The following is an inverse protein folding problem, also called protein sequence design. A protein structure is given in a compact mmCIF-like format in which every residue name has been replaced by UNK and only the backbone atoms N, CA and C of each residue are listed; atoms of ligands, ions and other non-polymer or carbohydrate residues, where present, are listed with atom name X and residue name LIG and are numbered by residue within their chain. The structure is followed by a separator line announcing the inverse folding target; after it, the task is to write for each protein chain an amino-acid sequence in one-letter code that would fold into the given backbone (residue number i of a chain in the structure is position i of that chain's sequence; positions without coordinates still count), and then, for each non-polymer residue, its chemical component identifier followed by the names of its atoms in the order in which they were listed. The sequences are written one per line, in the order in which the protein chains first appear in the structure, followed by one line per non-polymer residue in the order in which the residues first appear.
data_IF_878945952056
#
_entry.id   IF_878945952056
#
_cell.length_a   1.000
_cell.length_b   1.000
_cell.length_c   1.000
_cell.angle_alpha   90.00
_cell.angle_beta   90.00
_cell.angle_gamma   90.00
#
_symmetry.space_group_name_H-M   'P 1'
#
loop_
_entity.id
_entity.type
_entity.pdbx_description
1 polymer ?
#
# COMPACT_ATOMS: atom_id res chain seq x y z
N UNK A 1 -13.19 27.03 39.69
CA UNK A 1 -14.22 26.01 38.71
C UNK A 1 -13.41 26.67 37.17
N UNK A 2 -12.72 27.49 36.86
CA UNK A 2 -12.66 28.23 35.17
C UNK A 2 -11.39 27.70 34.44
N UNK A 3 -10.72 27.07 35.47
CA UNK A 3 -9.35 25.83 35.08
C UNK A 3 -9.75 24.63 34.11
N UNK A 4 -11.16 24.26 34.13
CA UNK A 4 -12.14 23.11 33.34
C UNK A 4 -11.89 23.22 32.14
N UNK A 5 -12.90 24.39 31.63
CA UNK A 5 -13.57 24.66 30.56
C UNK A 5 -11.93 24.88 29.36
N UNK A 6 -10.89 25.06 29.65
CA UNK A 6 -9.79 24.99 28.59
C UNK A 6 -8.58 24.28 28.82
N UNK A 7 -9.17 23.08 29.57
CA UNK A 7 -8.04 22.03 30.12
C UNK A 7 -7.58 21.39 28.76
N UNK A 8 -8.48 20.68 27.65
CA UNK A 8 -8.01 20.31 26.10
C UNK A 8 -7.03 21.41 25.78
N UNK A 9 -7.13 22.71 25.43
CA UNK A 9 -6.66 23.84 24.42
C UNK A 9 -5.27 23.68 25.70
N UNK A 10 -5.30 24.27 26.87
CA UNK A 10 -3.59 23.85 27.70
C UNK A 10 -3.07 22.92 27.86
N UNK A 11 -3.82 22.06 27.93
CA UNK A 11 -3.04 20.49 27.18
C UNK A 11 -2.37 20.37 26.29
N UNK A 12 -2.83 20.76 25.30
CA UNK A 12 -2.67 20.78 23.58
C UNK A 12 -1.44 21.66 23.23
N UNK A 13 -1.48 22.23 24.12
CA UNK A 13 -0.27 23.59 24.33
C UNK A 13 1.13 23.46 25.00
N UNK A 14 1.09 22.21 26.17
CA UNK A 14 2.04 21.82 26.75
C UNK A 14 2.74 20.44 25.95
N UNK A 15 1.84 20.00 25.27
CA UNK A 15 2.22 18.50 24.50
C UNK A 15 2.62 19.36 23.29
N UNK A 16 2.57 20.37 22.60
CA UNK A 16 3.10 20.96 21.76
C UNK A 16 4.21 21.54 21.98
N UNK A 17 4.93 21.83 22.99
CA UNK A 17 5.81 22.81 23.62
C UNK A 17 6.82 21.50 23.68
N UNK A 18 6.21 20.43 24.37
CA UNK A 18 7.29 19.07 24.81
C UNK A 18 7.98 18.87 23.38
N UNK A 19 6.95 18.35 22.50
CA UNK A 19 7.39 17.61 21.22
C UNK A 19 8.06 18.48 20.23
N UNK A 20 7.99 19.62 20.15
CA UNK A 20 8.95 20.84 19.98
C UNK A 20 10.47 20.98 19.86
N UNK A 21 10.38 21.13 21.22
CA UNK A 21 12.04 20.58 21.83
C UNK A 21 12.41 19.38 21.87
N UNK A 22 11.75 18.46 22.10
CA UNK A 22 12.09 16.62 21.56
C UNK A 22 12.71 16.95 20.01
N UNK A 23 12.15 17.27 19.00
CA UNK A 23 12.74 17.67 17.69
C UNK A 23 13.85 18.62 17.51
N UNK A 24 14.15 19.73 18.49
CA UNK A 24 14.74 20.66 18.26
C UNK A 24 16.69 20.38 19.20
N UNK A 25 16.29 19.41 20.27
CA UNK A 25 17.35 18.81 21.17
C UNK A 25 17.10 17.58 20.81
N UNK A 26 18.49 16.97 20.06
CA UNK A 26 18.61 14.98 20.60
C UNK A 26 18.66 14.83 22.14
N UNK A 27 17.72 15.10 23.05
CA UNK A 27 18.10 14.78 24.33
C UNK A 27 17.12 13.44 24.30
N UNK A 28 16.87 13.08 25.19
CA UNK A 28 16.09 11.62 25.53
C UNK A 28 14.86 12.17 26.06
N UNK A 29 13.31 11.48 25.26
CA UNK A 29 12.15 11.91 25.26
C UNK A 29 11.41 12.55 26.38
N UNK A 30 11.32 13.72 26.78
CA UNK A 30 10.53 14.44 27.70
C UNK A 30 9.21 13.40 27.48
N UNK A 31 8.49 13.07 28.71
CA UNK A 31 7.35 12.61 28.94
C UNK A 31 6.29 13.26 28.10
N UNK A 32 5.49 13.19 27.72
CA UNK A 32 4.25 13.94 26.68
C UNK A 32 2.69 13.52 27.17
N UNK A 33 2.00 14.38 27.69
CA UNK A 33 0.97 14.40 28.60
C UNK A 33 0.05 14.36 27.66
N UNK A 34 0.07 13.33 26.74
CA UNK A 34 -1.62 13.58 26.34
C UNK A 34 -2.55 12.93 26.82
N UNK A 35 -2.40 11.96 27.70
CA UNK A 35 -3.44 11.02 28.56
C UNK A 35 -3.91 12.59 29.57
N UNK A 36 -3.83 13.73 29.51
CA UNK A 36 -3.92 14.97 30.50
C UNK A 36 -5.42 15.76 30.55
N UNK A 37 -5.75 15.59 28.47
CA UNK A 37 -6.86 15.63 28.09
C UNK A 37 -7.10 14.60 27.14
N UNK A 38 -8.87 14.31 27.01
CA UNK A 38 -9.16 13.60 26.06
C UNK A 38 -8.88 14.06 24.54
N UNK A 39 -9.12 15.19 24.65
CA UNK A 39 -8.53 15.55 23.04
C UNK A 39 -7.10 15.90 22.09
N UNK A 40 -6.32 15.72 23.24
CA UNK A 40 -4.89 15.17 22.79
C UNK A 40 -4.68 14.02 23.04
N UNK A 41 -5.76 12.76 23.87
CA UNK A 41 -5.17 11.42 24.08
C UNK A 41 -5.89 11.28 22.29
N UNK A 42 -6.90 11.47 22.00
CA UNK A 42 -7.61 11.45 20.52
C UNK A 42 -6.31 11.67 19.42
N UNK A 43 -6.13 12.83 19.94
CA UNK A 43 -5.05 13.38 18.73
C UNK A 43 -3.29 13.12 18.94
N UNK A 44 -3.18 12.12 20.00
CA UNK A 44 -1.91 11.38 19.65
C UNK A 44 -1.29 10.95 18.59
N UNK A 45 -1.89 10.41 17.65
CA UNK A 45 -1.30 9.58 16.38
C UNK A 45 -1.01 10.57 15.55
N UNK A 46 -1.41 11.75 15.69
CA UNK A 46 -2.03 12.87 14.68
C UNK A 46 -0.83 13.79 15.34
N UNK A 47 0.04 13.83 16.29
CA UNK A 47 0.76 15.02 17.37
C UNK A 47 2.40 14.33 17.28
N UNK A 48 3.21 13.54 16.29
CA UNK A 48 4.10 13.16 16.04
C UNK A 48 4.09 11.68 16.37
N UNK A 49 3.09 10.95 15.88
CA UNK A 49 2.71 9.60 15.73
C UNK A 49 2.46 9.40 14.19
N UNK A 50 1.88 8.26 14.00
CA UNK A 50 1.73 7.50 12.15
C UNK A 50 0.62 8.41 11.67
N UNK A 51 0.83 9.71 11.57
CA UNK A 51 -0.24 10.48 10.75
C UNK A 51 0.52 11.53 9.65
N UNK A 52 -0.57 12.04 8.56
CA UNK A 52 0.08 13.30 7.70
C UNK A 52 -0.56 14.58 8.34
N UNK A 53 -0.46 15.34 9.49
CA UNK A 53 -0.90 16.77 9.76
C UNK A 53 -0.64 17.95 9.48
N UNK A 54 -1.50 18.47 8.69
CA UNK A 54 -1.88 20.00 8.86
C UNK A 54 -2.23 21.04 9.76
N UNK A 55 -1.56 22.12 10.29
CA UNK A 55 -2.26 22.74 11.20
C UNK A 55 -2.84 24.29 10.68
N UNK A 56 -3.70 24.77 10.25
CA UNK A 56 -4.52 25.80 9.86
C UNK A 56 -4.47 26.59 11.06
N UNK A 57 -4.02 27.88 11.48
CA UNK A 57 -3.90 28.99 11.71
C UNK A 57 -4.83 30.13 11.36
N UNK A 58 -5.84 30.61 11.53
CA UNK A 58 -7.28 31.30 11.60
C UNK A 58 -6.87 32.48 12.24
N UNK A 59 -6.58 33.77 11.90
CA UNK A 59 -6.08 35.33 12.47
C UNK A 59 -7.26 35.87 11.61
N UNK A 60 -7.18 36.95 12.76
CA UNK A 60 -8.18 38.59 12.76
C UNK A 60 -7.11 39.27 12.13
N UNK A 61 -7.64 39.96 10.68
CA UNK A 61 -6.53 41.07 11.17
C UNK A 61 -6.69 42.37 11.89
N UNK A 62 -7.88 42.60 12.85
CA UNK A 62 -7.92 43.54 13.52
C UNK A 62 -6.91 43.85 14.45
N UNK A 63 -6.52 45.03 15.00
CA UNK A 63 -5.91 45.32 15.40
C UNK A 63 -5.68 45.07 17.37
N UNK A 64 -7.12 45.04 17.44
CA UNK A 64 -7.76 44.60 18.63
C UNK A 64 -7.47 43.07 19.00
N UNK A 65 -7.11 42.58 18.24
CA UNK A 65 -6.88 41.07 18.14
C UNK A 65 -5.09 40.61 18.31
N UNK A 66 -4.42 41.85 18.30
CA UNK A 66 -2.90 41.73 18.03
C UNK A 66 -2.34 40.96 19.36
N UNK A 67 -2.74 40.96 20.42
CA UNK A 67 -1.84 40.10 21.25
C UNK A 67 -2.40 38.71 21.01
N UNK A 68 -3.46 37.96 20.86
CA UNK A 68 -4.18 37.25 20.36
C UNK A 68 -3.76 36.12 18.91
N UNK A 69 -3.65 37.33 17.95
CA UNK A 69 -3.06 37.18 16.72
C UNK A 69 -1.41 36.42 17.26
N UNK A 70 -0.66 37.06 17.83
CA UNK A 70 0.34 37.08 17.70
C UNK A 70 0.77 35.30 18.88
N UNK A 71 -0.43 35.48 20.04
CA UNK A 71 -0.02 34.06 20.59
C UNK A 71 -0.31 32.68 19.45
N UNK A 72 -1.50 32.81 18.58
CA UNK A 72 -1.70 31.90 17.71
C UNK A 72 -0.40 31.69 16.86
N UNK A 73 0.24 32.85 16.09
CA UNK A 73 0.95 32.55 15.43
C UNK A 73 2.64 31.68 16.23
N UNK A 74 2.68 32.02 17.04
CA UNK A 74 3.70 31.23 18.06
C UNK A 74 3.51 30.00 18.48
N UNK A 75 2.21 29.68 18.69
CA UNK A 75 2.34 27.93 18.84
C UNK A 75 2.04 27.70 17.04
N UNK A 76 1.68 27.93 16.40
CA UNK A 76 1.46 27.29 15.19
C UNK A 76 3.35 26.95 14.92
N UNK A 77 3.91 28.05 15.27
CA UNK A 77 5.77 28.06 15.24
C UNK A 77 6.28 27.01 15.91
N UNK A 78 5.82 26.48 16.95
CA UNK A 78 6.06 25.18 17.28
C UNK A 78 5.48 24.17 16.85
N UNK A 79 4.40 24.38 16.67
CA UNK A 79 3.17 22.76 15.95
C UNK A 79 4.31 22.67 14.62
N UNK A 80 4.65 23.73 13.62
CA UNK A 80 5.63 22.83 12.86
C UNK A 80 6.86 22.06 13.24
N UNK A 81 7.35 22.24 14.27
CA UNK A 81 8.66 21.97 14.26
C UNK A 81 8.41 20.33 14.65
N UNK A 82 6.82 19.90 14.93
CA UNK A 82 6.65 18.60 15.59
C UNK A 82 6.46 17.75 14.12
N UNK A 83 7.74 16.52 14.38
CA UNK A 83 8.17 15.24 13.03
C UNK A 83 7.27 14.54 13.41
N UNK A 84 6.25 14.20 12.47
CA UNK A 84 5.42 12.91 12.70
C UNK A 84 5.69 11.87 11.19
N UNK A 85 5.94 11.02 11.66
CA UNK A 85 6.64 9.76 10.76
C UNK A 85 5.28 8.69 10.00
N UNK A 86 4.72 8.93 9.29
CA UNK A 86 3.48 8.58 8.03
C UNK A 86 3.90 7.45 7.57
N UNK A 87 3.39 6.55 8.20
CA UNK A 87 3.36 4.97 7.27
C UNK A 87 2.42 4.50 6.90
N UNK A 88 2.33 4.26 5.34
CA UNK A 88 1.21 3.18 4.75
C UNK A 88 0.82 2.07 5.97
N UNK A 89 -0.42 1.97 6.72
CA UNK A 89 -0.92 1.07 7.00
C UNK A 89 -1.81 -0.02 5.88
N UNK A 90 -0.57 -0.66 5.08
CA UNK A 90 -1.46 -1.93 4.27
C UNK A 90 -1.60 -3.17 4.86
N UNK A 91 -2.69 -3.46 5.38
CA UNK A 91 -2.55 -5.33 5.50
C UNK A 91 -2.04 -5.95 4.54
N UNK A 92 -1.12 -6.92 4.80
CA UNK A 92 -0.49 -8.26 4.24
C UNK A 92 -1.41 -8.72 3.46
N UNK A 93 -2.76 -9.13 3.98
CA UNK A 93 -3.88 -9.82 2.89
C UNK A 93 -4.25 -8.61 2.17
N UNK A 94 -4.38 -7.30 2.11
CA UNK A 94 -4.78 -6.73 1.38
C UNK A 94 -4.03 -6.28 0.41
N UNK A 95 -2.38 -6.16 0.43
CA UNK A 95 -1.18 -5.75 -0.28
C UNK A 95 -0.81 -7.50 -0.97
N UNK A 96 -1.38 -8.52 -0.58
CA UNK A 96 -1.16 -9.75 -1.45
C UNK A 96 -2.23 -9.89 -2.22
N UNK A 97 -3.55 -9.37 -2.08
CA UNK A 97 -4.75 -9.17 -3.11
C UNK A 97 -4.43 -8.15 -4.21
N UNK A 98 -3.59 -7.12 -4.07
CA UNK A 98 -3.47 -6.26 -5.15
C UNK A 98 -2.14 -6.85 -5.90
N UNK A 99 -1.46 -7.39 -5.01
CA UNK A 99 -0.30 -7.83 -6.02
C UNK A 99 -0.79 -9.09 -6.73
N UNK A 100 -1.63 -9.86 -6.40
CA UNK A 100 -2.03 -10.90 -6.75
C UNK A 100 -3.46 -10.61 -8.37
N UNK A 101 -3.86 -9.40 -7.76
CA UNK A 101 -4.87 -8.92 -8.65
C UNK A 101 -4.28 -8.19 -9.58
N UNK A 102 -3.30 -7.75 -9.33
CA UNK A 102 -1.95 -6.98 -10.97
C UNK A 102 -1.32 -8.17 -11.61
N UNK A 103 -0.90 -9.09 -10.92
CA UNK A 103 -0.57 -10.05 -12.04
C UNK A 103 -1.24 -10.79 -12.90
N UNK A 104 -2.86 -10.78 -11.99
CA UNK A 104 -3.80 -11.85 -13.25
C UNK A 104 -4.25 -10.66 -14.44
N UNK A 105 -4.24 -9.41 -13.30
CA UNK A 105 -4.48 -8.19 -15.13
C UNK A 105 -3.17 -8.74 -15.76
N UNK A 106 -2.36 -8.99 -15.72
CA UNK A 106 -0.80 -8.62 -16.59
C UNK A 106 -0.83 -10.07 -17.37
N UNK A 107 -1.44 -11.01 -16.84
CA UNK A 107 -1.71 -11.85 -17.51
C UNK A 107 -2.85 -12.48 -18.56
N UNK A 108 -3.92 -11.49 -18.37
CA UNK A 108 -4.92 -11.55 -19.15
C UNK A 108 -4.74 -11.05 -20.38
N UNK A 109 -4.14 -9.73 -19.90
CA UNK A 109 -3.23 -8.52 -20.82
C UNK A 109 -2.41 -9.79 -21.79
N UNK A 110 -1.79 -10.01 -21.75
CA UNK A 110 -0.76 -11.28 -22.43
C UNK A 110 -1.51 -11.58 -23.25
N UNK A 111 -2.43 -12.55 -22.78
CA UNK A 111 -3.05 -14.08 -23.52
C UNK A 111 -4.27 -12.92 -24.26
N UNK A 112 -4.78 -11.92 -24.36
CA UNK A 112 -5.57 -11.10 -24.98
C UNK A 112 -4.58 -10.94 -26.04
N UNK A 113 -3.42 -10.35 -25.71
CA UNK A 113 -2.36 -9.99 -26.83
C UNK A 113 -2.21 -11.34 -28.01
N UNK A 114 -2.19 -12.44 -27.18
CA UNK A 114 -1.80 -13.44 -27.74
C UNK A 114 -2.78 -14.24 -29.21
N UNK A 115 -3.95 -13.43 -28.67
CA UNK A 115 -5.26 -13.79 -29.86
C UNK A 115 -6.11 -14.64 -29.04
N UNK A 116 -6.27 -15.39 -27.62
CA UNK A 116 -6.58 -16.20 -27.14
C UNK A 116 -7.54 -15.24 -25.41
N UNK A 117 -8.36 -13.52 -26.47
CA UNK A 117 -9.28 -13.34 -25.22
C UNK A 117 -10.73 -13.67 -25.25
N UNK A 118 -11.19 -14.53 -26.29
CA UNK A 118 -12.54 -14.97 -26.37
C UNK A 118 -12.81 -15.63 -24.82
N UNK A 119 -11.20 -16.94 -24.46
CA UNK A 119 -11.57 -17.77 -23.36
C UNK A 119 -11.83 -17.18 -22.08
N UNK A 120 -11.29 -15.90 -22.07
CA UNK A 120 -11.08 -15.44 -20.78
C UNK A 120 -12.82 -14.85 -20.31
N UNK A 121 -13.38 -13.91 -21.17
CA UNK A 121 -14.37 -13.01 -20.95
C UNK A 121 -15.49 -14.08 -20.14
N UNK A 122 -15.53 -15.29 -20.20
CA UNK A 122 -16.25 -16.11 -19.12
C UNK A 122 -16.44 -15.78 -18.03
N UNK A 123 -14.97 -15.45 -17.41
CA UNK A 123 -15.25 -15.33 -15.51
C UNK A 123 -15.78 -14.17 -15.25
N UNK A 124 -16.57 -13.36 -15.93
CA UNK A 124 -17.21 -12.20 -15.87
C UNK A 124 -18.29 -12.12 -14.61
N UNK A 125 -18.35 -13.51 -13.95
CA UNK A 125 -19.62 -13.20 -12.71
C UNK A 125 -18.78 -13.30 -11.73
N UNK A 126 -17.95 -12.44 -10.91
CA UNK A 126 -17.88 -12.48 -9.47
C UNK A 126 -17.86 -11.18 -9.03
N UNK A 127 -18.81 -10.62 -8.95
CA UNK A 127 -18.41 -9.23 -8.12
C UNK A 127 -19.77 -9.62 -6.87
N UNK A 128 -20.10 -10.49 -6.78
CA UNK A 128 -20.91 -10.98 -5.26
C UNK A 128 -20.69 -12.26 -4.74
N UNK A 129 -20.48 -12.43 -3.69
CA UNK A 129 -20.43 -13.33 -2.78
C UNK A 129 -21.60 -13.14 -1.93
N UNK A 130 -22.93 -14.21 -1.79
CA UNK A 130 -22.85 -15.11 -1.43
C UNK A 130 -23.40 -16.84 -2.22
N UNK A 131 -22.91 -18.32 -1.75
CA UNK A 131 -23.86 -18.81 -1.67
C UNK A 131 -23.89 -19.76 -3.25
N UNK A 132 -22.58 -20.52 -3.51
CA UNK A 132 -22.62 -21.62 -4.41
C UNK A 132 -23.38 -22.83 -3.78
N UNK A 133 -24.51 -22.60 -4.63
CA UNK A 133 -25.07 -24.28 -4.98
C UNK A 133 -25.70 -24.39 -6.62
N UNK A 134 -25.93 -25.11 -7.41
CA UNK A 134 -26.42 -25.64 -8.36
C UNK A 134 -25.88 -25.16 -9.69
N UNK A 135 -25.81 -26.16 -10.75
CA UNK A 135 -25.54 -27.54 -10.82
C UNK A 135 -25.29 -27.83 -12.29
N UNK A 136 -24.81 -28.77 -12.39
CA UNK A 136 -24.58 -30.03 -13.41
C UNK A 136 -24.40 -29.41 -15.02
N UNK A 137 -23.14 -29.90 -15.64
CA UNK A 137 -23.65 -31.42 -16.34
C UNK A 137 -22.56 -31.95 -17.41
N UNK A 138 -21.90 -32.61 -16.51
CA UNK A 138 -21.69 -34.21 -17.64
C UNK A 138 -20.01 -34.09 -18.88
N UNK A 139 -19.56 -35.25 -17.76
CA UNK A 139 -19.17 -36.61 -18.72
C UNK A 139 -18.56 -37.63 -18.08
N UNK A 140 -19.38 -38.05 -17.66
CA UNK A 140 -19.00 -39.83 -17.27
C UNK A 140 -18.79 -40.55 -17.90
N UNK A 141 -17.90 -41.64 -17.88
CA UNK A 141 -17.91 -43.13 -18.33
C UNK A 141 -16.71 -43.25 -17.40
N UNK A 142 -16.84 -44.24 -16.71
CA UNK A 142 -16.10 -44.75 -15.60
C UNK A 142 -15.99 -46.21 -16.18
N UNK A 143 -15.90 -47.98 -15.87
CA UNK A 143 -14.16 -48.01 -15.47
C UNK A 143 -13.94 -49.41 -16.61
N UNK A 144 -12.14 -49.62 -16.06
CA UNK A 144 -11.85 -51.23 -16.50
C UNK A 144 -10.30 -50.92 -15.68
N UNK A 145 -10.25 -52.65 -15.34
CA UNK A 145 -8.86 -53.01 -15.38
C UNK A 145 -8.36 -54.07 -16.08
N UNK A 146 -7.18 -54.03 -16.93
CA UNK A 146 -6.76 -55.79 -17.03
C UNK A 146 -5.28 -55.67 -18.03
N UNK A 147 -4.37 -56.41 -17.38
CA UNK A 147 -3.27 -56.53 -17.53
C UNK A 147 -2.80 -56.61 -19.34
N UNK A 148 -1.45 -56.83 -19.29
CA UNK A 148 -0.65 -57.57 -20.62
C UNK A 148 -0.86 -57.14 -22.37
N UNK A 149 0.84 -56.67 -22.37
CA UNK A 149 1.53 -56.91 -23.37
C UNK A 149 1.60 -56.54 -25.21
N UNK A 150 2.60 -56.18 -25.34
CA UNK A 150 3.29 -56.08 -26.93
C UNK A 150 3.04 -54.71 -27.66
N UNK A 151 4.63 -54.41 -27.87
CA UNK A 151 4.34 -53.64 -29.36
C UNK A 151 3.69 -52.31 -30.20
N UNK A 152 3.50 -51.37 -30.33
CA UNK A 152 3.47 -50.59 -31.60
C UNK A 152 3.84 -49.26 -31.58
N UNK A 153 4.91 -47.94 -31.63
CA UNK A 153 4.51 -47.05 -32.31
C UNK A 153 4.16 -45.63 -31.65
N UNK A 154 5.34 -45.26 -30.86
CA UNK A 154 5.18 -43.69 -30.36
C UNK A 154 4.95 -42.92 -31.56
N UNK A 155 3.84 -41.58 -32.41
CA UNK A 155 4.05 -40.98 -32.92
C UNK A 155 3.32 -39.41 -33.08
N UNK A 156 3.23 -39.20 -31.54
CA UNK A 156 2.42 -37.78 -31.19
C UNK A 156 2.44 -37.14 -30.87
N UNK A 157 3.38 -36.62 -30.17
CA UNK A 157 4.39 -35.63 -28.61
C UNK A 157 5.52 -35.02 -29.70
N UNK A 158 5.91 -34.90 -31.09
CA UNK A 158 6.76 -34.48 -31.51
C UNK A 158 6.63 -33.27 -32.08
N UNK A 159 4.97 -32.81 -32.03
CA UNK A 159 5.09 -31.52 -33.41
C UNK A 159 4.91 -30.43 -32.34
N UNK A 160 4.69 -30.26 -30.80
CA UNK A 160 4.68 -29.13 -30.53
C UNK A 160 6.21 -28.74 -29.85
N UNK A 161 7.10 -29.57 -29.25
CA UNK A 161 8.17 -29.29 -28.60
C UNK A 161 9.37 -28.65 -30.10
N UNK A 162 8.98 -29.29 -30.98
CA UNK A 162 10.08 -28.57 -32.40
C UNK A 162 9.35 -27.45 -32.74
N UNK A 163 8.52 -26.66 -32.65
CA UNK A 163 7.63 -25.28 -32.64
C UNK A 163 8.51 -24.18 -31.53
N UNK A 164 9.22 -25.04 -30.44
CA UNK A 164 9.48 -23.99 -30.00
C UNK A 164 10.92 -23.80 -29.30
N UNK A 165 11.52 -24.39 -30.25
CA UNK A 165 12.84 -24.39 -30.88
C UNK A 165 13.76 -23.74 -31.81
N UNK A 166 12.88 -23.28 -32.58
CA UNK A 166 13.08 -21.93 -33.51
C UNK A 166 12.67 -21.26 -33.59
N UNK A 167 13.33 -19.83 -32.52
CA UNK A 167 13.78 -18.57 -32.56
C UNK A 167 15.16 -18.34 -32.56
N UNK A 168 15.91 -18.02 -33.94
CA UNK A 168 17.14 -17.66 -34.11
C UNK A 168 17.38 -15.88 -33.14
N UNK A 169 18.02 -15.35 -32.31
CA UNK A 169 18.42 -14.53 -31.91
C UNK A 169 18.86 -14.03 -30.38
N UNK A 170 20.28 -15.17 -30.11
CA UNK A 170 20.63 -14.25 -29.13
C UNK A 170 22.39 -14.53 -29.68
N UNK A 171 22.46 -12.78 -29.63
CA UNK A 171 23.58 -12.43 -29.73
C UNK A 171 24.54 -10.38 -29.18
N UNK A 172 22.90 -9.75 -28.99
CA UNK A 172 23.05 -8.35 -29.06
C UNK A 172 22.76 -7.81 -27.54
N UNK A 173 23.18 -8.45 -26.27
CA UNK A 173 22.13 -7.75 -24.82
C UNK A 173 23.24 -7.55 -24.00
N UNK A 174 24.31 -8.40 -24.50
CA UNK A 174 25.18 -8.88 -23.03
C UNK A 174 26.41 -7.72 -23.01
N UNK A 175 26.33 -6.68 -23.92
CA UNK A 175 27.76 -5.76 -24.57
C UNK A 175 26.73 -4.20 -24.11
N UNK A 176 26.19 -3.86 -23.24
CA UNK A 176 25.73 -2.68 -22.19
C UNK A 176 26.16 -2.64 -21.12
N UNK A 177 27.00 -3.50 -20.37
CA UNK A 177 27.28 -3.51 -19.00
C UNK A 177 28.89 -3.36 -18.50
N UNK A 178 29.45 -2.85 -19.41
CA UNK A 178 31.19 -2.60 -19.45
C UNK A 178 31.47 -1.26 -19.63
N UNK A 179 30.92 -0.15 -19.93
CA UNK A 179 31.78 0.83 -20.32
C UNK A 179 30.50 2.10 -20.15
N UNK A 180 30.59 2.54 -18.96
CA UNK A 180 30.32 3.51 -18.33
C UNK A 180 31.36 4.16 -16.94
N UNK A 181 32.34 3.09 -16.82
CA UNK A 181 33.28 4.05 -15.88
C UNK A 181 34.09 3.85 -16.98
N UNK A 182 34.73 5.04 -17.46
CA UNK A 182 35.47 5.92 -18.39
C UNK A 182 35.15 6.62 -18.97
N UNK A 183 34.42 7.61 -18.91
CA UNK A 183 34.69 9.26 -19.46
C UNK A 183 33.79 10.19 -18.87
N UNK A 184 35.10 10.74 -18.56
CA UNK A 184 35.12 12.25 -17.85
C UNK A 184 33.87 12.67 -16.76
#
# INVERSE_FOLDING_TARGET
EGANINKSLTTLGKVISALAEVSKKKKKTDFIPYRDSVLTWLLRENLGGNSRTAMVAALSPADINYDETLSTLRYADRAKQIKCNAIINEDPNAKLVRELKDEVTRLKELLRAQGLGDIIDIDSIEDNYPGVKSSMSSLASSPSSCSLSSQVGLSTVTSIQERIMSTPGGEEAIERLKVSEDCR
#
